data_IF_405428342421
#
_entry.id   IF_405428342421
#
_cell.length_a   1.000
_cell.length_b   1.000
_cell.length_c   1.000
_cell.angle_alpha   90.00
_cell.angle_beta   90.00
_cell.angle_gamma   90.00
#
_symmetry.space_group_name_H-M   'P 1'
#
loop_
_entity.id
_entity.type
_entity.pdbx_description
1 polymer ?
#
# COMPACT_ATOMS: atom_id res chain seq x y z
N UNK A 1 13.96 -6.74 -27.40
CA UNK A 1 12.63 -7.39 -26.96
C UNK A 1 11.54 -6.04 -27.42
N UNK A 2 10.86 -6.30 -28.09
CA UNK A 2 9.93 -4.99 -28.48
C UNK A 2 8.37 -4.49 -27.64
N UNK A 3 8.28 -3.48 -27.87
CA UNK A 3 6.78 -3.20 -26.70
C UNK A 3 5.91 -4.36 -26.86
N UNK A 4 5.46 -4.45 -25.57
CA UNK A 4 4.67 -5.76 -25.69
C UNK A 4 3.17 -5.07 -25.02
N UNK A 5 2.49 -5.41 -26.10
CA UNK A 5 1.31 -4.65 -25.81
C UNK A 5 0.05 -5.29 -26.68
N UNK A 6 -1.44 -4.92 -26.24
CA UNK A 6 -2.93 -5.85 -25.80
C UNK A 6 -2.68 -7.03 -27.48
N UNK A 7 -2.20 -6.62 -28.32
CA UNK A 7 -1.78 -7.94 -29.43
C UNK A 7 -0.87 -9.28 -29.24
N UNK A 8 -0.23 -8.44 -28.37
CA UNK A 8 0.95 -9.38 -28.31
C UNK A 8 0.55 -10.43 -27.03
N UNK A 9 -0.17 -9.39 -25.96
CA UNK A 9 -0.53 -10.10 -24.89
C UNK A 9 -1.59 -11.38 -25.28
N UNK A 10 -2.63 -11.07 -25.69
CA UNK A 10 -3.61 -11.64 -26.59
C UNK A 10 -2.98 -12.47 -27.58
N UNK A 11 -2.29 -12.58 -28.43
CA UNK A 11 -1.59 -13.58 -29.09
C UNK A 11 -0.63 -14.78 -28.73
N UNK A 12 -0.42 -14.53 -27.35
CA UNK A 12 0.48 -15.22 -26.15
C UNK A 12 -0.43 -16.10 -25.31
N UNK A 13 -1.57 -15.49 -25.33
CA UNK A 13 -2.96 -15.48 -24.54
C UNK A 13 -2.69 -15.62 -22.77
N UNK A 14 -1.11 -14.68 -22.55
CA UNK A 14 -0.67 -15.14 -21.02
C UNK A 14 -0.85 -13.26 -20.70
N UNK A 15 -1.63 -12.78 -19.34
CA UNK A 15 -1.13 -11.80 -18.51
C UNK A 15 -0.47 -11.76 -17.71
N UNK A 16 0.45 -10.76 -17.61
CA UNK A 16 1.78 -11.00 -16.59
C UNK A 16 1.64 -9.86 -15.85
N UNK A 17 0.92 -10.04 -14.24
CA UNK A 17 0.70 -9.03 -13.42
C UNK A 17 2.07 -9.52 -12.17
N UNK A 18 2.17 -8.30 -11.87
CA UNK A 18 2.98 -8.26 -10.11
C UNK A 18 1.96 -7.85 -9.12
N UNK A 19 1.95 -8.34 -7.94
CA UNK A 19 1.36 -7.64 -6.74
C UNK A 19 2.84 -7.68 -5.62
N UNK A 20 1.91 -6.96 -4.67
CA UNK A 20 2.70 -7.47 -3.26
C UNK A 20 2.75 -8.71 -2.10
N UNK A 21 3.38 -9.11 -1.41
CA UNK A 21 3.09 -9.98 -0.34
C UNK A 21 2.06 -9.30 1.28
N UNK A 22 0.94 -9.44 0.23
CA UNK A 22 0.33 -8.82 2.40
C UNK A 22 -1.47 -9.56 2.22
N UNK A 23 -2.07 -8.98 3.05
CA UNK A 23 -3.27 -9.08 2.81
C UNK A 23 -4.22 -9.08 2.05
N UNK A 24 -4.17 -7.53 1.51
CA UNK A 24 -4.75 -6.42 0.53
C UNK A 24 -4.35 -7.36 -0.84
N UNK A 25 -3.30 -7.48 -0.84
CA UNK A 25 -2.43 -8.19 -2.70
C UNK A 25 -2.88 -9.64 -3.43
N UNK A 26 -1.56 -10.00 -2.42
CA UNK A 26 -1.50 -11.58 -2.42
C UNK A 26 -0.79 -12.37 -1.00
N UNK A 27 -1.58 -13.40 -0.55
CA UNK A 27 -0.89 -14.13 0.30
C UNK A 27 -1.83 -15.78 0.28
N UNK A 28 -1.32 -16.12 1.33
CA UNK A 28 -1.42 -17.63 1.08
C UNK A 28 -1.92 -18.35 2.45
N UNK A 29 -3.61 -18.96 2.70
CA UNK A 29 -4.43 -19.53 3.79
C UNK A 29 -4.04 -20.76 3.89
N UNK A 30 -3.67 -21.73 4.65
CA UNK A 30 -3.64 -22.75 4.03
C UNK A 30 -3.09 -23.17 2.55
N UNK A 31 -3.73 -24.11 2.15
CA UNK A 31 -3.34 -24.53 0.88
C UNK A 31 -4.14 -23.79 -0.55
N UNK A 32 -4.52 -22.48 0.30
CA UNK A 32 -5.44 -21.72 -0.97
C UNK A 32 -4.40 -20.02 -1.00
N UNK A 33 -4.28 -19.94 -2.12
CA UNK A 33 -3.97 -18.20 -2.53
C UNK A 33 -5.05 -17.27 -2.46
N UNK A 34 -4.90 -16.16 -1.57
CA UNK A 34 -6.06 -15.11 -1.48
C UNK A 34 -5.30 -13.84 -1.70
N UNK A 35 -6.42 -12.48 -1.78
CA UNK A 35 -6.01 -11.74 -1.26
C UNK A 35 -6.78 -10.72 -2.57
N UNK A 36 -7.26 -9.45 -2.63
CA UNK A 36 -8.59 -8.43 -3.62
C UNK A 36 -7.27 -8.38 -4.64
N UNK A 37 -6.25 -7.91 -4.53
CA UNK A 37 -5.94 -7.83 -5.83
C UNK A 37 -5.12 -8.95 -6.88
N UNK A 38 -4.44 -10.14 -6.35
CA UNK A 38 -4.89 -11.00 -7.20
C UNK A 38 -5.68 -11.89 -7.18
N UNK A 39 -7.48 -12.01 -6.76
CA UNK A 39 -8.05 -12.44 -7.07
C UNK A 39 -8.95 -11.59 -8.53
N UNK A 40 -8.68 -9.95 -8.29
CA UNK A 40 -9.39 -9.49 -9.06
C UNK A 40 -8.65 -9.44 -10.11
N UNK A 41 -7.14 -9.97 -10.50
CA UNK A 41 -6.20 -10.09 -11.59
C UNK A 41 -6.85 -10.80 -12.36
N UNK A 42 -6.74 -12.28 -11.22
CA UNK A 42 -7.32 -13.49 -11.86
C UNK A 42 -8.63 -13.46 -12.19
N UNK A 43 -9.51 -12.44 -12.24
CA UNK A 43 -10.79 -12.01 -12.61
C UNK A 43 -10.75 -11.78 -13.81
N UNK A 44 -9.83 -11.04 -14.11
CA UNK A 44 -9.60 -9.69 -15.31
C UNK A 44 -8.92 -10.30 -16.35
N UNK A 45 -8.16 -11.68 -15.93
CA UNK A 45 -7.17 -12.40 -17.06
C UNK A 45 -8.54 -13.59 -17.86
N UNK A 46 -9.20 -13.43 -16.53
CA UNK A 46 -9.96 -14.83 -17.59
C UNK A 46 -11.26 -14.41 -18.07
N UNK A 47 -11.88 -13.21 -17.51
CA UNK A 47 -12.57 -12.41 -18.33
C UNK A 47 -12.22 -11.70 -19.67
N UNK A 48 -11.06 -11.65 -20.21
CA UNK A 48 -10.37 -11.35 -21.11
C UNK A 48 -9.62 -12.73 -21.95
N UNK A 49 -9.96 -13.58 -21.62
CA UNK A 49 -9.53 -15.02 -22.45
C UNK A 49 -7.91 -15.28 -22.42
N UNK A 50 -7.67 -14.66 -20.95
CA UNK A 50 -6.24 -14.96 -20.74
C UNK A 50 -6.07 -15.80 -19.77
N UNK A 51 -4.63 -16.64 -19.72
CA UNK A 51 -4.52 -17.08 -18.58
C UNK A 51 -3.53 -15.59 -17.74
N UNK A 52 -3.87 -15.62 -16.38
CA UNK A 52 -3.42 -14.98 -15.42
C UNK A 52 -2.24 -15.51 -14.47
N UNK A 53 -0.80 -14.86 -14.73
CA UNK A 53 0.57 -15.22 -13.76
C UNK A 53 0.78 -14.14 -13.24
N UNK A 54 0.73 -14.39 -12.06
CA UNK A 54 1.13 -13.21 -10.75
C UNK A 54 2.86 -13.11 -10.21
N UNK A 55 3.39 -12.59 -10.14
CA UNK A 55 4.52 -12.78 -9.52
C UNK A 55 4.80 -12.09 -8.64
N UNK A 56 5.53 -11.85 -7.44
CA UNK A 56 5.35 -11.38 -6.26
C UNK A 56 6.69 -10.12 -6.35
N UNK A 57 6.55 -8.57 -6.23
CA UNK A 57 7.12 -7.36 -5.81
C UNK A 57 7.31 -6.98 -4.82
N UNK A 58 7.87 -6.64 -3.63
CA UNK A 58 7.19 -6.05 -2.56
C UNK A 58 7.55 -4.51 -2.51
N UNK A 59 8.90 -4.34 -3.63
CA UNK A 59 8.99 -2.92 -3.86
C UNK A 59 8.41 -2.15 -4.85
N UNK A 60 8.31 -0.99 -4.50
CA UNK A 60 7.10 -0.45 -5.40
C UNK A 60 8.24 0.33 -6.56
N UNK A 61 9.06 0.48 -6.84
CA UNK A 61 9.87 0.95 -7.86
C UNK A 61 10.22 0.14 -8.63
N UNK A 62 11.00 -1.25 -8.56
CA UNK A 62 11.05 -1.88 -9.11
C UNK A 62 10.09 -2.53 -9.95
N UNK A 63 8.76 -2.78 -9.36
CA UNK A 63 7.21 -3.20 -10.05
C UNK A 63 7.45 -2.11 -11.29
N UNK A 64 7.60 -0.73 -11.22
CA UNK A 64 7.69 -0.11 -12.44
C UNK A 64 8.94 -0.43 -13.15
N UNK A 65 9.87 -0.53 -13.13
CA UNK A 65 10.89 -0.61 -14.01
C UNK A 65 10.95 -2.21 -14.33
N UNK A 66 10.13 -3.45 -13.43
CA UNK A 66 9.92 -4.31 -14.35
C UNK A 66 8.76 -4.47 -15.62
N UNK A 67 7.88 -3.08 -15.38
CA UNK A 67 6.94 -3.11 -16.30
C UNK A 67 7.23 -1.91 -17.35
N UNK A 68 8.47 -0.94 -17.17
CA UNK A 68 9.28 -0.49 -18.46
C UNK A 68 10.21 -1.54 -18.69
N UNK A 69 10.55 -2.46 -18.30
CA UNK A 69 11.23 -3.58 -19.26
C UNK A 69 10.47 -4.63 -20.32
N UNK A 70 9.41 -4.54 -19.77
CA UNK A 70 8.33 -5.64 -20.65
C UNK A 70 8.40 -6.78 -19.57
N UNK A 71 9.01 -6.80 -18.36
CA UNK A 71 8.37 -7.73 -17.67
C UNK A 71 7.64 -8.87 -17.32
N UNK A 72 6.77 -7.43 -17.33
CA UNK A 72 5.19 -8.06 -16.50
C UNK A 72 4.45 -6.65 -17.03
N UNK A 73 3.17 -6.48 -17.35
CA UNK A 73 1.80 -6.55 -18.55
C UNK A 73 1.20 -5.17 -17.21
N UNK A 74 0.76 -5.79 -16.23
CA UNK A 74 0.19 -5.13 -15.39
C UNK A 74 0.57 -5.13 -13.73
N UNK A 75 0.67 -4.23 -12.70
CA UNK A 75 1.12 -4.21 -11.43
C UNK A 75 -0.02 -3.83 -10.81
N UNK A 76 -0.82 -4.86 -9.88
CA UNK A 76 -2.17 -5.21 -9.47
C UNK A 76 -1.64 -5.00 -7.64
N UNK A 77 -1.94 -3.68 -7.64
CA UNK A 77 -1.04 -2.94 -6.25
C UNK A 77 -1.99 -1.58 -5.80
N UNK A 78 -1.71 -1.55 -4.73
CA UNK A 78 -2.44 0.11 -4.24
C UNK A 78 -1.31 1.23 -4.58
N UNK A 79 -1.49 1.35 -5.69
CA UNK A 79 -0.59 2.77 -6.37
C UNK A 79 -1.06 3.94 -6.13
N UNK A 80 -0.61 5.66 -5.51
CA UNK A 80 -0.88 6.28 -5.68
C UNK A 80 -1.09 7.22 -6.90
N UNK A 81 -1.96 7.65 -7.55
CA UNK A 81 -1.94 8.44 -9.07
C UNK A 81 -1.57 9.47 -8.93
N UNK A 82 -0.29 9.66 -9.13
CA UNK A 82 0.18 11.23 -9.21
C UNK A 82 0.69 11.67 -10.78
N UNK A 83 0.24 13.30 -11.00
CA UNK A 83 0.67 13.81 -11.61
C UNK A 83 1.64 13.16 -13.11
N UNK A 84 3.22 13.42 -12.14
CA UNK A 84 4.14 12.55 -12.92
C UNK A 84 3.95 11.44 -13.21
N UNK A 85 3.51 10.07 -12.61
CA UNK A 85 3.10 8.88 -12.81
C UNK A 85 1.86 9.08 -13.84
N UNK A 86 1.08 9.76 -14.31
CA UNK A 86 0.26 9.93 -15.22
C UNK A 86 1.31 9.91 -16.43
N UNK A 87 2.31 10.74 -16.64
CA UNK A 87 2.86 10.71 -18.28
C UNK A 87 3.56 10.54 -18.50
N UNK A 88 4.20 8.93 -17.30
CA UNK A 88 4.80 8.24 -17.78
C UNK A 88 4.26 6.17 -17.82
N UNK A 89 3.11 6.54 -17.43
CA UNK A 89 2.47 5.35 -16.58
C UNK A 89 0.67 5.36 -17.12
N UNK A 90 0.25 4.21 -17.77
CA UNK A 90 -1.24 4.24 -18.08
C UNK A 90 -1.82 3.67 -16.55
N UNK A 91 -2.98 4.38 -16.02
CA UNK A 91 -4.04 3.62 -14.95
C UNK A 91 -5.30 3.37 -15.41
N UNK A 92 -5.95 2.31 -15.11
CA UNK A 92 -7.23 2.01 -14.66
C UNK A 92 -7.85 3.59 -14.14
N UNK A 93 -8.81 2.93 -14.03
CA UNK A 93 -10.22 3.98 -13.42
C UNK A 93 -9.89 3.70 -12.37
N UNK A 94 -9.78 4.78 -10.96
CA UNK A 94 -9.90 4.07 -9.75
C UNK A 94 -10.63 3.03 -9.07
N UNK A 95 -10.37 1.92 -8.51
CA UNK A 95 -11.02 0.86 -8.32
C UNK A 95 -11.28 0.92 -6.43
N UNK A 96 -10.73 1.78 -5.97
CA UNK A 96 -10.53 1.93 -4.34
C UNK A 96 -10.32 3.22 -4.16
N UNK A 97 -11.06 4.67 -3.15
CA UNK A 97 -10.81 5.60 -3.01
C UNK A 97 -9.77 5.06 -1.89
N UNK A 98 -8.72 5.67 -1.53
CA UNK A 98 -7.91 5.23 -0.05
C UNK A 98 -7.66 6.46 0.38
N UNK A 99 -7.59 6.23 1.78
CA UNK A 99 -7.32 7.60 2.62
C UNK A 99 -6.08 7.00 3.37
N UNK A 100 -5.23 7.75 4.06
CA UNK A 100 -4.37 7.76 5.03
C UNK A 100 -4.80 7.67 6.52
N UNK A 101 -4.61 7.03 7.04
CA UNK A 101 -5.04 6.88 8.31
C UNK A 101 -3.76 7.24 9.68
N UNK A 102 -3.75 7.71 11.14
CA UNK A 102 -2.93 7.61 11.74
C UNK A 102 -3.59 6.19 12.81
N UNK A 103 -2.58 5.75 13.05
CA UNK A 103 -2.38 4.56 14.01
C UNK A 103 -2.04 4.77 15.23
N UNK A 104 -2.24 4.53 16.34
CA UNK A 104 -2.50 5.05 17.93
C UNK A 104 -2.77 3.79 18.64
N UNK A 105 -2.53 4.09 19.51
CA UNK A 105 -2.94 2.98 21.07
C UNK A 105 -3.93 3.25 21.34
N UNK A 106 -5.48 3.10 21.80
CA UNK A 106 -5.92 2.99 22.81
C UNK A 106 -6.05 3.64 24.06
N UNK A 107 -6.58 4.44 24.44
CA UNK A 107 -6.54 5.29 25.82
C UNK A 107 -6.32 4.01 27.17
N UNK A 108 -6.89 2.89 26.72
CA UNK A 108 -6.36 1.85 27.69
C UNK A 108 -5.23 1.52 27.66
N UNK A 109 -5.21 1.23 26.44
CA UNK A 109 -3.27 0.45 26.17
C UNK A 109 -2.69 1.64 26.43
N UNK A 110 -2.52 2.69 26.38
CA UNK A 110 -1.64 4.17 26.47
C UNK A 110 -1.77 4.47 27.59
N UNK A 111 -2.14 3.79 28.95
CA UNK A 111 -2.03 4.88 30.42
C UNK A 111 -2.71 5.02 30.61
N UNK A 112 -3.96 5.13 30.05
CA UNK A 112 -5.29 6.30 30.20
C UNK A 112 -5.16 7.81 29.48
N UNK A 113 -4.21 7.51 28.57
CA UNK A 113 -3.59 9.30 27.79
C UNK A 113 -4.30 8.76 26.58
N UNK A 114 -5.52 9.93 26.35
CA UNK A 114 -6.39 9.83 25.34
C UNK A 114 -5.50 9.83 23.91
N UNK A 115 -6.05 9.11 22.64
CA UNK A 115 -5.59 9.34 21.45
C UNK A 115 -5.86 10.54 20.83
N UNK A 116 -5.02 10.70 19.94
CA UNK A 116 -5.21 12.80 18.93
C UNK A 116 -6.39 12.38 18.48
N UNK A 117 -7.33 12.98 17.98
CA UNK A 117 -8.88 13.80 17.44
C UNK A 117 -8.31 14.45 16.62
N UNK A 118 -7.24 15.67 16.82
CA UNK A 118 -7.34 16.43 15.91
C UNK A 118 -6.10 16.82 15.07
N UNK A 119 -5.33 17.12 13.95
CA UNK A 119 -4.68 17.62 12.92
C UNK A 119 -3.33 18.10 13.35
N UNK A 120 -3.90 19.42 14.42
CA UNK A 120 -3.14 19.99 14.95
C UNK A 120 -2.05 19.72 15.78
N UNK A 121 -2.80 18.60 16.78
CA UNK A 121 -1.93 17.83 17.56
C UNK A 121 -0.68 16.99 17.12
N UNK A 122 -0.53 16.60 16.02
CA UNK A 122 0.83 15.79 15.06
C UNK A 122 2.04 17.05 15.28
N UNK A 123 1.61 18.24 15.55
CA UNK A 123 2.60 19.04 15.59
C UNK A 123 3.37 18.52 16.68
N UNK A 124 4.84 18.60 15.96
CA UNK A 124 6.39 18.17 16.96
C UNK A 124 6.22 16.58 17.53
N UNK A 125 5.33 15.80 16.57
CA UNK A 125 4.77 14.22 16.71
C UNK A 125 6.06 13.85 15.67
N UNK A 126 6.89 12.12 15.85
CA UNK A 126 7.46 11.49 15.08
C UNK A 126 6.51 10.72 14.67
N UNK A 127 6.01 9.94 13.59
CA UNK A 127 5.05 9.69 12.55
C UNK A 127 5.95 8.34 11.59
N UNK A 128 5.51 7.30 11.93
CA UNK A 128 6.50 6.23 11.42
C UNK A 128 5.65 6.23 9.97
N UNK A 129 5.97 5.93 8.81
CA UNK A 129 5.48 5.29 7.83
C UNK A 129 6.26 4.35 6.69
N UNK A 130 5.86 3.08 6.15
CA UNK A 130 6.60 2.40 5.35
C UNK A 130 7.45 3.46 4.09
N UNK A 131 8.96 2.54 3.56
CA UNK A 131 9.31 3.74 2.63
C UNK A 131 8.41 3.11 1.43
N UNK A 132 8.53 4.69 0.40
CA UNK A 132 7.70 5.04 -0.63
C UNK A 132 6.17 5.07 -0.96
N UNK A 133 5.58 5.40 1.31
CA UNK A 133 4.81 5.48 1.21
C UNK A 133 3.94 6.75 1.00
N UNK A 134 2.64 6.65 0.25
CA UNK A 134 2.16 7.92 -0.61
C UNK A 134 1.81 8.77 0.67
N UNK A 135 1.70 8.38 1.79
CA UNK A 135 1.96 9.73 3.39
C UNK A 135 2.75 10.70 3.17
N UNK A 136 3.83 10.10 2.99
CA UNK A 136 5.03 11.18 2.58
C UNK A 136 4.96 12.54 2.44
N UNK A 137 4.04 12.48 1.56
CA UNK A 137 3.77 14.21 0.93
C UNK A 137 2.67 14.39 1.29
N UNK A 138 1.58 13.69 1.69
CA UNK A 138 0.69 14.25 2.62
C UNK A 138 1.16 14.78 3.65
N UNK A 139 2.17 14.15 4.65
CA UNK A 139 2.24 14.38 5.65
C UNK A 139 3.14 15.75 5.55
N UNK A 140 3.70 15.87 4.82
CA UNK A 140 4.62 17.31 4.65
C UNK A 140 3.79 18.12 4.45
N UNK A 141 2.05 18.20 3.32
CA UNK A 141 1.96 19.27 3.30
C UNK A 141 0.76 19.53 4.29
N UNK A 142 0.56 18.48 5.19
CA UNK A 142 -0.09 19.07 6.73
C UNK A 142 0.77 19.51 7.45
N UNK A 143 1.97 19.31 7.75
CA UNK A 143 3.10 20.01 8.53
C UNK A 143 3.00 21.24 8.03
N UNK A 144 2.81 21.99 6.64
CA UNK A 144 2.85 23.15 6.21
C UNK A 144 1.26 23.70 6.27
N UNK A 145 0.24 22.90 6.46
CA UNK A 145 -0.98 23.46 6.51
C UNK A 145 -0.92 23.98 8.15
N UNK A 146 -0.72 22.83 8.93
CA UNK A 146 -0.58 23.43 10.41
C UNK A 146 0.41 24.86 10.65
N UNK A 147 1.44 24.65 9.84
CA UNK A 147 2.25 25.98 10.54
C UNK A 147 2.77 25.75 11.39
N UNK A 148 3.52 23.84 11.21
CA UNK A 148 4.41 23.60 12.22
C UNK A 148 4.97 22.08 11.83
N UNK A 149 6.30 21.61 12.58
CA UNK A 149 7.14 20.09 11.66
C UNK A 149 5.85 19.18 12.24
N UNK A 150 6.02 18.20 11.72
CA UNK A 150 5.70 16.75 11.33
C UNK A 150 6.89 16.26 11.43
N UNK A 151 7.18 15.32 12.27
CA UNK A 151 9.00 14.58 12.29
C UNK A 151 7.92 13.05 11.12
N UNK A 152 9.11 12.70 10.14
CA UNK A 152 8.36 11.84 9.46
C UNK A 152 9.63 10.66 9.36
N UNK A 153 9.32 9.31 9.79
CA UNK A 153 10.32 8.50 9.66
C UNK A 153 10.00 7.58 8.22
N UNK A 154 10.72 7.27 7.50
CA UNK A 154 10.13 6.07 6.55
C UNK A 154 11.02 4.71 6.82
N UNK A 155 10.48 3.43 7.13
CA UNK A 155 11.26 2.52 7.57
C UNK A 155 11.09 1.68 6.27
N UNK A 156 12.42 1.10 6.29
CA UNK A 156 12.90 0.47 4.68
C UNK A 156 12.81 -0.74 5.44
N UNK A 157 12.82 -1.41 6.59
CA UNK A 157 12.38 -2.95 6.68
C UNK A 157 11.58 -3.37 6.73
N UNK A 158 10.09 -2.31 7.81
CA UNK A 158 9.13 -2.47 7.90
C UNK A 158 7.80 -2.35 7.26
N UNK A 159 6.81 -3.22 7.36
CA UNK A 159 5.86 -3.49 6.03
C UNK A 159 4.43 -2.65 7.01
N UNK A 160 3.27 -1.95 6.58
CA UNK A 160 2.37 -1.22 7.11
C UNK A 160 1.72 -1.95 8.51
N UNK A 161 1.57 -3.26 8.15
CA UNK A 161 1.39 -4.31 9.28
C UNK A 161 2.20 -4.55 11.03
N UNK A 162 3.52 -4.73 10.30
CA UNK A 162 4.97 -4.68 11.18
C UNK A 162 4.54 -3.37 12.04
N UNK A 163 4.76 -2.13 11.59
CA UNK A 163 4.25 -1.11 12.26
C UNK A 163 3.39 -0.78 12.82
N UNK A 164 2.54 -1.32 12.04
CA UNK A 164 1.02 -1.10 13.30
C UNK A 164 1.50 -2.06 14.72
N UNK A 165 1.88 -3.25 14.46
CA UNK A 165 2.23 -4.05 15.66
C UNK A 165 3.62 -3.33 17.03
N UNK A 166 4.17 -2.73 16.30
CA UNK A 166 5.11 -1.77 17.02
C UNK A 166 4.31 -0.68 17.61
N UNK A 167 3.16 0.24 17.00
CA UNK A 167 2.35 0.76 17.87
C UNK A 167 1.54 -0.05 19.03
N UNK A 168 0.99 -1.14 18.54
CA UNK A 168 0.69 -1.60 20.02
C UNK A 168 1.13 -2.57 21.19
N UNK A 169 2.62 -2.51 21.03
CA UNK A 169 3.60 -2.86 21.33
C UNK A 169 4.31 -1.65 22.54
N UNK A 170 4.28 -0.47 21.70
CA UNK A 170 4.70 0.70 22.80
C UNK A 170 6.18 0.90 22.01
N UNK A 171 6.32 0.40 21.12
CA UNK A 171 7.92 0.61 20.28
C UNK A 171 7.67 2.04 19.97
N UNK A 172 6.94 1.99 18.79
CA UNK A 172 6.77 3.71 18.65
C UNK A 172 5.36 3.99 19.26
N UNK A 173 4.78 5.31 19.08
CA UNK A 173 3.82 6.24 19.16
C UNK A 173 3.12 6.15 18.48
N UNK A 174 3.53 6.47 16.92
CA UNK A 174 2.29 6.94 16.17
C UNK A 174 2.67 5.99 14.23
N UNK A 175 1.68 5.62 13.41
CA UNK A 175 2.34 5.21 12.32
C UNK A 175 1.08 5.49 11.60
N UNK A 176 1.51 6.20 10.46
CA UNK A 176 0.62 6.67 8.89
C UNK A 176 0.59 5.51 8.31
N UNK A 177 -0.83 5.00 7.77
CA UNK A 177 -1.01 3.74 6.67
C UNK A 177 -2.07 3.83 6.11
N UNK A 178 -2.29 3.48 4.87
CA UNK A 178 -3.99 2.61 4.28
C UNK A 178 -4.65 2.42 5.13
N UNK A 179 -6.06 3.18 4.81
CA UNK A 179 -7.19 2.67 5.94
C UNK A 179 -7.30 0.93 5.60
N UNK A 180 -7.41 0.87 4.42
CA UNK A 180 -7.92 -0.95 4.61
C UNK A 180 -7.05 -1.50 5.29
N UNK A 181 -5.53 -1.66 4.78
CA UNK A 181 -4.96 -2.56 5.41
C UNK A 181 -5.51 -1.90 7.19
N UNK A 182 -4.66 -1.28 7.73
CA UNK A 182 -5.45 -0.50 9.17
C UNK A 182 -6.70 -1.40 9.40
N UNK A 183 -7.47 -1.12 8.92
CA UNK A 183 -8.73 -2.23 9.38
C UNK A 183 -8.46 -3.64 9.57
N UNK A 184 -8.20 -4.06 8.60
CA UNK A 184 -7.84 -5.46 8.64
C UNK A 184 -6.87 -6.04 9.35
N UNK A 185 -5.68 -5.30 10.08
CA UNK A 185 -4.90 -5.82 11.00
C UNK A 185 -5.31 -5.29 12.30
N UNK A 186 -6.26 -4.09 12.86
CA UNK A 186 -6.77 -3.68 13.34
C UNK A 186 -7.27 -5.11 14.77
N UNK A 187 -8.30 -5.74 13.71
CA UNK A 187 -9.02 -7.09 14.01
C UNK A 187 -8.03 -7.80 14.82
N UNK A 188 -7.11 -7.94 14.54
CA UNK A 188 -5.94 -9.10 15.59
C UNK A 188 -5.35 -7.92 16.99
N UNK A 189 -5.64 -6.39 16.60
CA UNK A 189 -4.51 -5.60 17.24
C UNK A 189 -5.27 -4.85 18.62
N UNK A 190 -6.35 -5.85 19.40
CA UNK A 190 -6.96 -4.50 20.12
C UNK A 190 -6.41 -3.46 21.02
N UNK A 191 -4.97 -3.34 21.22
CA UNK A 191 -4.64 -1.89 21.78
C UNK A 191 -4.83 -1.26 20.76
N UNK A 192 -5.18 -0.97 19.35
CA UNK A 192 -5.23 0.01 18.37
C UNK A 192 -6.41 0.43 17.58
#
# INVERSE_FOLDING_TARGET
IGPRDYPEIKEEGILRMITEYNQSGYFVSGDTVQGFQYELSQAIAKLSGLEGQTHLEMRLAKSFEELSDNKCDVIARNIPITSEMRENYLFTEPIVLNKQVLVQRTAEANNGQAPIRNQLDLAQKTLYIPKDSPALLRLQNLGHEIGDTIYVVEDELYSTEQLMIMVAKGDIDYAVCDQQIARMTQKKLPEV
#
